data_IF_388129048791
#
_entry.id   IF_388129048791
#
_cell.length_a   1.000
_cell.length_b   1.000
_cell.length_c   1.000
_cell.angle_alpha   90.00
_cell.angle_beta   90.00
_cell.angle_gamma   90.00
#
_symmetry.space_group_name_H-M   'P 1'
#
loop_
_entity.id
_entity.type
_entity.pdbx_description
1 polymer ?
#
# COMPACT_ATOMS: atom_id res chain seq x y z
N UNK A 1 35.20 -1.24 -2.25
CA UNK A 1 34.03 -1.62 -2.85
C UNK A 1 32.80 -0.75 -2.63
N UNK A 2 33.03 -0.35 -1.64
CA UNK A 2 31.88 0.90 -1.10
C UNK A 2 31.49 2.03 -0.61
N UNK A 3 32.15 2.57 -2.24
CA UNK A 3 32.04 4.35 -3.27
C UNK A 3 31.50 4.32 -4.73
N UNK A 4 30.64 2.95 -4.99
CA UNK A 4 30.11 3.15 -6.23
C UNK A 4 28.52 3.70 -6.07
N UNK A 5 28.27 5.14 -5.99
CA UNK A 5 27.25 5.41 -6.59
C UNK A 5 25.68 4.53 -6.94
N UNK A 6 26.36 3.83 -7.61
CA UNK A 6 25.45 2.29 -8.37
C UNK A 6 25.01 1.44 -7.17
N UNK A 7 25.95 1.58 -5.93
CA UNK A 7 25.56 0.68 -5.21
C UNK A 7 24.68 1.48 -3.99
N UNK A 8 25.16 2.58 -4.29
CA UNK A 8 23.79 3.57 -3.64
C UNK A 8 22.53 3.24 -3.59
N UNK A 9 22.73 3.61 -5.36
CA UNK A 9 20.90 4.15 -5.28
C UNK A 9 20.40 2.23 -5.51
N UNK A 10 21.39 0.86 -5.87
CA UNK A 10 20.59 -0.49 -5.93
C UNK A 10 19.96 -0.01 -4.14
N UNK A 11 20.73 -0.06 -2.92
CA UNK A 11 20.73 0.32 -1.63
C UNK A 11 18.87 0.92 -1.28
N UNK A 12 19.19 2.39 -1.83
CA UNK A 12 17.60 3.04 -2.34
C UNK A 12 16.57 2.83 -2.42
N UNK A 13 16.89 2.33 -3.59
CA UNK A 13 15.46 1.56 -4.29
C UNK A 13 14.89 0.07 -3.42
N UNK A 14 15.91 -0.43 -2.74
CA UNK A 14 15.73 -2.20 -2.08
C UNK A 14 15.08 -1.36 -1.24
N UNK A 15 15.58 -0.50 -0.40
CA UNK A 15 14.72 -0.01 0.70
C UNK A 15 13.13 0.67 0.69
N UNK A 16 13.35 1.72 -0.43
CA UNK A 16 11.96 2.26 -0.92
C UNK A 16 10.69 1.16 -1.57
N UNK A 17 11.50 -0.27 -2.07
CA UNK A 17 10.45 -0.99 -2.55
C UNK A 17 10.07 -2.17 -1.45
N UNK A 18 11.30 -2.08 0.12
CA UNK A 18 10.67 -3.13 0.72
C UNK A 18 9.80 -2.21 1.45
N UNK A 19 9.88 -0.73 1.81
CA UNK A 19 8.82 -0.09 2.38
C UNK A 19 7.29 0.38 1.98
N UNK A 20 7.39 0.04 0.04
CA UNK A 20 6.00 0.23 -0.38
C UNK A 20 5.06 -1.23 -0.21
N UNK A 21 6.12 -2.67 -0.48
CA UNK A 21 5.37 -3.83 -0.19
C UNK A 21 5.08 -4.49 1.22
N UNK A 22 5.79 -3.86 2.48
CA UNK A 22 5.50 -3.73 3.70
C UNK A 22 4.48 -3.03 4.33
N UNK A 23 3.95 -2.21 3.31
CA UNK A 23 2.26 -1.05 3.87
C UNK A 23 1.95 -1.75 2.90
N UNK A 24 1.66 -2.27 1.84
CA UNK A 24 0.68 -3.09 0.84
C UNK A 24 -0.08 -3.72 2.21
N UNK A 25 1.00 -5.41 2.05
CA UNK A 25 1.01 -6.31 2.90
C UNK A 25 0.09 -5.84 4.26
N UNK A 26 0.64 -4.67 4.82
CA UNK A 26 -0.20 -4.37 5.68
C UNK A 26 -1.70 -4.21 5.85
N UNK A 27 -2.00 -3.22 4.81
CA UNK A 27 -3.39 -2.49 4.73
C UNK A 27 -4.20 -3.29 3.89
N UNK A 28 -3.47 -4.17 3.22
CA UNK A 28 -4.67 -5.39 2.49
C UNK A 28 -4.77 -6.82 4.01
N UNK A 29 -3.52 -6.94 4.99
CA UNK A 29 -3.98 -7.49 6.15
C UNK A 29 -5.10 -7.07 6.97
N UNK A 30 -5.19 -5.71 7.31
CA UNK A 30 -5.90 -4.85 8.25
C UNK A 30 -7.59 -4.75 7.36
N UNK A 31 -7.72 -4.55 5.73
CA UNK A 31 -8.77 -4.47 5.44
C UNK A 31 -9.13 -5.69 5.49
N UNK A 32 -8.48 -6.74 5.24
CA UNK A 32 -9.14 -8.21 5.01
C UNK A 32 -9.93 -8.92 6.38
N UNK A 33 -9.29 -8.25 7.71
CA UNK A 33 -9.77 -8.11 8.85
C UNK A 33 -11.16 -7.43 9.10
N UNK A 34 -11.12 -6.30 8.71
CA UNK A 34 -12.27 -5.33 9.06
C UNK A 34 -13.31 -6.06 8.18
N UNK A 35 -13.39 -6.17 7.04
CA UNK A 35 -14.35 -6.43 5.94
C UNK A 35 -14.27 -7.91 5.45
N UNK A 36 -13.51 -8.82 5.54
CA UNK A 36 -13.76 -10.01 5.28
C UNK A 36 -12.55 -9.72 3.77
N UNK A 37 -12.41 -11.61 3.17
CA UNK A 37 -11.28 -10.91 2.00
C UNK A 37 -12.04 -10.32 1.50
N UNK A 38 -10.85 -9.70 0.92
CA UNK A 38 -10.82 -8.43 -0.65
C UNK A 38 -11.24 -9.15 -1.62
N UNK A 39 -12.21 -8.58 -3.29
CA UNK A 39 -11.77 -9.37 -3.86
C UNK A 39 -10.29 -8.51 -4.66
N UNK A 40 -10.07 -9.44 -5.41
CA UNK A 40 -8.37 -9.78 -6.41
C UNK A 40 -8.84 -8.38 -6.43
N UNK A 41 -9.91 -7.85 -7.37
CA UNK A 41 -9.64 -6.05 -8.19
C UNK A 41 -9.15 -5.12 -7.36
N UNK A 42 -9.62 -5.68 -6.21
CA UNK A 42 -9.50 -4.47 -5.03
C UNK A 42 -8.11 -4.54 -4.22
N UNK A 43 -7.77 -5.51 -4.35
CA UNK A 43 -6.24 -5.94 -3.88
C UNK A 43 -5.38 -5.78 -4.72
N UNK A 44 -5.34 -5.97 -5.93
CA UNK A 44 -4.78 -5.17 -7.39
C UNK A 44 -4.72 -3.82 -7.52
N UNK A 45 -5.60 -3.21 -7.21
CA UNK A 45 -6.27 -1.38 -6.98
C UNK A 45 -4.83 -0.99 -6.20
N UNK A 46 -5.02 -1.57 -4.45
CA UNK A 46 -4.20 -1.13 -3.42
C UNK A 46 -2.53 -1.17 -4.27
N UNK A 47 -2.14 -2.67 -4.75
CA UNK A 47 -0.90 -2.64 -5.44
C UNK A 47 -0.44 -1.49 -6.05
N UNK A 48 -1.07 -1.29 -6.90
CA UNK A 48 -1.30 0.14 -8.12
C UNK A 48 -0.70 1.43 -7.22
N UNK A 49 -1.11 1.30 -5.84
CA UNK A 49 -1.07 2.88 -5.17
C UNK A 49 0.64 3.10 -4.97
N UNK A 50 0.86 4.26 -5.31
CA UNK A 50 2.32 4.83 -5.09
C UNK A 50 2.55 4.48 -2.94
N UNK A 51 3.69 5.07 -2.32
CA UNK A 51 3.63 5.11 -1.10
C UNK A 51 2.82 6.23 -0.37
N UNK A 52 2.52 7.59 -0.74
CA UNK A 52 1.83 8.35 -0.18
C UNK A 52 0.33 8.27 -0.57
N UNK A 53 -0.16 7.76 -1.25
CA UNK A 53 -1.17 7.26 -1.48
C UNK A 53 -1.79 5.80 -0.37
N UNK A 54 -0.88 4.78 -0.17
CA UNK A 54 -1.25 3.80 0.63
C UNK A 54 -1.07 4.62 2.51
N UNK A 55 -0.12 5.50 2.61
CA UNK A 55 0.01 6.31 3.83
C UNK A 55 -1.50 6.82 4.25
N UNK A 56 -2.46 7.69 2.79
CA UNK A 56 -3.56 7.99 3.02
C UNK A 56 -4.29 7.12 3.22
N UNK A 57 -4.24 6.30 2.30
CA UNK A 57 -5.44 4.82 2.89
C UNK A 57 -5.38 4.32 4.46
N UNK A 58 -3.82 4.47 4.99
CA UNK A 58 -3.91 3.74 5.75
C UNK A 58 -4.63 5.21 7.07
N UNK A 59 -4.44 6.01 6.78
CA UNK A 59 -5.48 6.93 7.92
C UNK A 59 -6.48 6.55 7.52
N UNK A 60 -7.30 7.00 6.22
CA UNK A 60 -8.75 6.93 5.88
C UNK A 60 -9.23 5.89 6.09
N UNK A 61 -8.70 4.32 6.20
CA UNK A 61 -8.71 3.20 6.79
C UNK A 61 -9.51 3.24 7.91
N UNK A 62 -9.23 4.17 8.76
CA UNK A 62 -9.28 4.57 10.68
C UNK A 62 -11.15 4.75 10.01
N UNK A 63 -11.47 5.61 9.36
CA UNK A 63 -12.76 6.18 9.55
C UNK A 63 -13.47 5.16 8.63
N UNK A 64 -13.24 4.34 7.59
CA UNK A 64 -14.46 3.39 6.91
C UNK A 64 -15.38 2.73 7.85
N UNK A 65 -16.66 3.00 7.24
CA UNK A 65 -17.62 2.13 7.95
C UNK A 65 -17.97 0.84 7.75
N UNK A 66 -18.04 0.44 5.99
CA UNK A 66 -18.21 -0.70 5.33
C UNK A 66 -17.03 -0.59 4.18
N UNK A 67 -17.39 -1.72 3.43
CA UNK A 67 -16.22 -1.88 2.06
C UNK A 67 -16.81 -0.90 0.74
N UNK A 68 -17.97 -0.19 0.99
CA UNK A 68 -17.97 0.74 -0.19
C UNK A 68 -17.60 2.02 -0.09
N UNK A 69 -17.31 2.61 1.36
CA UNK A 69 -16.06 3.31 1.65
C UNK A 69 -14.70 3.34 1.25
N UNK A 70 -14.17 1.89 1.06
CA UNK A 70 -13.06 1.28 0.69
C UNK A 70 -12.75 1.76 -0.96
N UNK A 71 -14.15 0.89 -1.78
CA UNK A 71 -14.28 1.10 -3.22
C UNK A 71 -14.57 2.48 -3.49
N UNK A 72 -15.22 3.57 -2.80
CA UNK A 72 -15.11 5.38 -3.24
C UNK A 72 -13.81 5.48 -3.11
N UNK A 73 -13.35 5.51 -1.89
CA UNK A 73 -11.84 5.58 -1.69
C UNK A 73 -10.38 5.46 -2.75
N UNK A 74 -10.83 4.76 -3.31
CA UNK A 74 -10.20 3.75 -4.46
C UNK A 74 -10.51 4.29 -5.65
N UNK A 75 -11.49 4.80 -5.56
CA UNK A 75 -12.12 5.54 -7.28
C UNK A 75 -11.63 7.07 -7.47
N UNK A 76 -11.45 7.40 -6.44
CA UNK A 76 -11.13 8.83 -6.17
C UNK A 76 -9.72 9.28 -6.24
N UNK A 77 -8.55 8.25 -5.47
CA UNK A 77 -7.13 8.10 -5.13
C UNK A 77 -6.92 7.32 -6.32
#
# INVERSE_FOLDING_TARGET
>A
MQESVIYQDIFQKGEKQGNKLGEQRTIIRLLNRRFGELDSSLVDKIKTLNIEKLDNLADALLDFSNINDLVTWLNDN
#
